data_IF_441597646584
#
_entry.id   IF_441597646584
#
_cell.length_a   1.000
_cell.length_b   1.000
_cell.length_c   1.000
_cell.angle_alpha   90.00
_cell.angle_beta   90.00
_cell.angle_gamma   90.00
#
_symmetry.space_group_name_H-M   'P 1'
#
loop_
_entity.id
_entity.type
_entity.pdbx_description
1 polymer ?
#
# COMPACT_ATOMS: atom_id res chain seq x y z
N UNK A 1 -67.10 -60.03 1.48
CA UNK A 1 -65.79 -59.48 0.89
C UNK A 1 -64.50 -60.26 2.07
N UNK A 2 -63.71 -61.17 2.46
CA UNK A 2 -62.76 -61.81 3.24
C UNK A 2 -61.60 -60.33 2.74
N UNK A 3 -61.07 -59.34 3.90
CA UNK A 3 -59.88 -58.74 3.77
C UNK A 3 -58.66 -59.90 4.35
N UNK A 4 -57.81 -59.62 3.50
CA UNK A 4 -56.68 -60.12 3.96
C UNK A 4 -55.88 -59.36 5.12
N UNK A 5 -55.40 -60.04 5.76
CA UNK A 5 -54.47 -59.46 6.55
C UNK A 5 -53.30 -59.37 6.00
N UNK A 6 -52.51 -58.33 5.96
CA UNK A 6 -51.68 -58.61 5.42
C UNK A 6 -50.09 -58.22 6.28
N UNK A 7 -49.56 -59.48 6.76
CA UNK A 7 -48.65 -59.72 7.80
C UNK A 7 -47.44 -58.71 7.57
N UNK A 8 -46.97 -57.48 8.22
CA UNK A 8 -45.83 -56.75 8.03
C UNK A 8 -45.05 -57.22 8.73
N UNK A 9 -43.61 -56.95 8.39
CA UNK A 9 -42.59 -57.73 8.81
C UNK A 9 -42.18 -56.65 9.94
N UNK A 10 -41.60 -57.25 11.21
CA UNK A 10 -41.42 -56.78 12.18
C UNK A 10 -40.35 -55.39 11.86
N UNK A 11 -39.87 -54.91 11.38
CA UNK A 11 -39.08 -54.03 11.32
C UNK A 11 -39.71 -52.99 9.99
N UNK A 12 -40.56 -53.03 9.45
CA UNK A 12 -41.46 -52.42 9.01
C UNK A 12 -42.71 -51.89 10.04
N UNK A 13 -43.15 -52.77 10.89
CA UNK A 13 -43.85 -52.34 12.22
C UNK A 13 -42.79 -50.95 12.56
N UNK A 14 -41.84 -51.60 13.67
CA UNK A 14 -40.61 -50.53 14.27
C UNK A 14 -40.17 -49.08 12.81
N UNK A 15 -40.38 -49.15 11.95
CA UNK A 15 -40.39 -47.93 11.23
C UNK A 15 -41.42 -47.14 11.03
N UNK A 16 -42.95 -47.74 10.90
CA UNK A 16 -43.62 -47.10 11.11
C UNK A 16 -43.95 -46.42 12.73
N UNK A 17 -44.06 -47.11 13.64
CA UNK A 17 -43.97 -46.44 14.99
C UNK A 17 -42.99 -45.40 15.25
N UNK A 18 -41.82 -45.73 14.27
CA UNK A 18 -40.80 -44.30 14.84
C UNK A 18 -41.22 -42.81 13.69
N UNK A 19 -41.66 -43.43 12.65
CA UNK A 19 -42.31 -42.19 11.98
C UNK A 19 -43.31 -41.59 12.79
N UNK A 20 -43.87 -42.20 13.38
CA UNK A 20 -45.34 -41.91 14.08
C UNK A 20 -45.18 -41.19 15.54
N UNK A 21 -43.95 -41.55 16.15
CA UNK A 21 -43.36 -40.94 17.29
C UNK A 21 -42.47 -39.70 16.61
N UNK A 22 -42.12 -39.59 15.69
CA UNK A 22 -41.72 -38.58 14.78
C UNK A 22 -42.54 -37.61 14.54
N UNK A 23 -43.35 -38.09 13.91
CA UNK A 23 -44.52 -36.90 13.87
C UNK A 23 -45.56 -36.69 15.11
N UNK A 24 -45.50 -37.10 16.00
CA UNK A 24 -46.26 -36.36 16.90
C UNK A 24 -45.11 -35.72 18.33
N UNK A 25 -43.67 -36.22 17.77
CA UNK A 25 -42.92 -35.59 18.83
C UNK A 25 -43.15 -33.86 18.11
N UNK A 26 -42.54 -33.68 16.63
CA UNK A 26 -43.00 -32.29 15.40
C UNK A 26 -44.15 -31.94 15.86
N UNK A 27 -45.23 -32.83 16.04
CA UNK A 27 -46.66 -31.94 16.41
C UNK A 27 -46.65 -31.37 17.88
N UNK A 28 -46.10 -32.09 19.01
CA UNK A 28 -45.78 -31.19 20.31
C UNK A 28 -44.73 -30.06 20.25
N UNK A 29 -43.94 -30.03 19.71
CA UNK A 29 -42.88 -29.26 19.33
C UNK A 29 -43.85 -28.02 18.48
N UNK A 30 -44.50 -27.74 17.85
CA UNK A 30 -45.34 -27.00 16.82
C UNK A 30 -46.33 -26.18 18.12
N UNK A 31 -47.60 -27.29 18.89
CA UNK A 31 -47.91 -26.99 20.03
C UNK A 31 -47.24 -25.84 21.06
N UNK A 32 -46.18 -26.44 21.30
CA UNK A 32 -45.22 -25.62 22.59
C UNK A 32 -44.93 -24.51 22.02
N UNK A 33 -44.61 -24.22 20.41
CA UNK A 33 -43.86 -22.92 19.82
C UNK A 33 -45.30 -21.64 19.83
N UNK A 34 -46.45 -22.48 19.47
CA UNK A 34 -47.76 -21.27 19.51
C UNK A 34 -48.45 -20.96 20.90
N UNK A 35 -47.88 -21.64 22.42
CA UNK A 35 -47.85 -20.77 23.69
C UNK A 35 -46.46 -20.08 23.87
N UNK A 36 -45.67 -20.32 22.89
CA UNK A 36 -44.39 -18.94 23.48
C UNK A 36 -44.36 -17.74 23.32
N UNK A 37 -44.71 -17.07 24.24
CA UNK A 37 -44.64 -15.04 23.69
C UNK A 37 -43.72 -14.55 23.15
N UNK A 38 -43.15 -15.32 22.35
CA UNK A 38 -41.41 -14.82 21.94
C UNK A 38 -41.68 -14.26 20.35
N UNK A 39 -42.48 -14.99 19.60
CA UNK A 39 -42.76 -14.87 18.19
C UNK A 39 -42.95 -13.68 17.85
N UNK A 40 -44.06 -12.88 18.58
CA UNK A 40 -44.86 -11.70 18.25
C UNK A 40 -43.94 -10.64 18.81
N UNK A 41 -42.86 -10.46 19.71
CA UNK A 41 -41.93 -9.47 19.94
C UNK A 41 -40.87 -9.45 18.86
N UNK A 42 -40.49 -10.87 18.15
CA UNK A 42 -39.28 -10.90 17.41
C UNK A 42 -40.11 -10.22 15.76
N UNK A 43 -40.95 -10.37 15.83
CA UNK A 43 -41.60 -10.03 14.46
C UNK A 43 -42.07 -8.57 14.58
N UNK A 44 -42.43 -8.09 16.18
CA UNK A 44 -42.87 -6.22 15.64
C UNK A 44 -41.04 -5.81 16.03
N UNK A 45 -40.09 -6.39 16.12
CA UNK A 45 -39.19 -5.98 16.30
C UNK A 45 -38.37 -5.87 14.92
N UNK A 46 -38.58 -6.66 13.89
CA UNK A 46 -38.26 -6.97 12.28
C UNK A 46 -38.83 -6.00 11.98
N UNK A 47 -40.99 -5.95 12.05
CA UNK A 47 -41.16 -4.79 11.57
C UNK A 47 -40.93 -2.98 11.59
N UNK A 48 -40.51 -2.95 12.92
CA UNK A 48 -40.19 -1.93 13.36
C UNK A 48 -38.68 -1.55 12.67
N UNK A 49 -38.09 -2.35 12.59
CA UNK A 49 -36.61 -2.39 11.72
C UNK A 49 -37.26 -2.16 10.34
N UNK A 50 -37.76 -2.41 9.68
CA UNK A 50 -38.45 -2.51 8.18
C UNK A 50 -38.71 -1.14 8.71
N UNK A 51 -39.98 -0.60 9.12
CA UNK A 51 -40.28 0.92 8.49
C UNK A 51 -39.23 1.59 9.10
N UNK A 52 -38.27 1.73 10.02
CA UNK A 52 -37.11 2.55 10.12
C UNK A 52 -36.82 2.28 8.78
N UNK A 53 -36.43 1.45 8.19
CA UNK A 53 -35.39 1.63 6.77
C UNK A 53 -36.20 2.04 5.60
N UNK A 54 -37.56 1.57 5.88
CA UNK A 54 -38.46 2.38 4.65
C UNK A 54 -38.43 3.78 4.96
N UNK A 55 -38.64 4.40 6.42
CA UNK A 55 -38.49 5.70 6.78
C UNK A 55 -37.15 6.63 6.27
N UNK A 56 -36.03 5.89 6.35
CA UNK A 56 -34.59 6.06 5.73
C UNK A 56 -35.16 6.11 4.36
N UNK A 57 -35.48 5.10 3.48
CA UNK A 57 -35.37 5.52 2.08
C UNK A 57 -36.29 6.52 1.95
N UNK A 58 -37.50 6.59 2.18
CA UNK A 58 -38.51 7.96 2.18
C UNK A 58 -37.87 9.21 2.04
N UNK A 59 -36.93 9.05 3.56
CA UNK A 59 -36.33 10.25 3.89
C UNK A 59 -35.13 10.52 2.48
N UNK A 60 -34.35 9.67 2.52
CA UNK A 60 -33.23 9.85 1.50
C UNK A 60 -33.99 9.68 -0.37
N UNK A 61 -35.03 9.59 -0.86
CA UNK A 61 -35.96 10.10 -1.80
C UNK A 61 -36.68 11.18 -1.65
N UNK A 62 -37.01 11.56 -0.36
CA UNK A 62 -37.52 12.70 -0.18
C UNK A 62 -36.26 13.88 -0.06
N UNK A 63 -34.73 13.56 0.39
CA UNK A 63 -33.80 14.73 0.65
C UNK A 63 -33.64 14.55 -1.00
N UNK A 64 -33.38 13.36 -2.04
CA UNK A 64 -33.16 13.13 -3.35
C UNK A 64 -33.96 14.57 -4.20
N UNK A 65 -35.44 14.35 -3.65
CA UNK A 65 -36.25 15.44 -4.38
C UNK A 65 -36.09 16.81 -3.81
N UNK A 66 -35.69 17.04 -2.64
CA UNK A 66 -35.62 18.31 -2.32
C UNK A 66 -34.27 18.91 -3.02
N UNK A 67 -33.22 18.18 -3.32
CA UNK A 67 -31.99 18.44 -3.97
C UNK A 67 -32.55 18.56 -4.96
N UNK A 68 -33.32 18.03 -5.81
CA UNK A 68 -33.62 18.27 -7.06
C UNK A 68 -34.71 19.29 -6.98
N UNK A 69 -35.23 19.86 -6.36
CA UNK A 69 -36.11 21.27 -6.31
C UNK A 69 -34.94 22.03 -5.41
N UNK A 70 -34.47 22.11 -5.25
CA UNK A 70 -33.28 23.24 -4.92
C UNK A 70 -32.41 23.44 -6.00
N UNK A 71 -32.08 22.35 -6.61
CA UNK A 71 -31.56 22.41 -8.09
C UNK A 71 -32.20 23.19 -8.95
N UNK A 72 -33.44 23.21 -9.19
CA UNK A 72 -34.74 23.28 -10.07
C UNK A 72 -34.69 24.97 -9.95
N UNK A 73 -34.71 25.39 -8.25
CA UNK A 73 -34.74 26.55 -7.55
C UNK A 73 -33.62 27.46 -8.16
N UNK A 74 -32.38 26.58 -8.45
CA UNK A 74 -31.39 27.58 -8.46
C UNK A 74 -30.70 28.11 -9.75
N UNK A 75 -31.35 26.92 -10.59
CA UNK A 75 -31.64 26.92 -12.46
C UNK A 75 -32.31 28.01 -12.88
N UNK A 76 -33.55 28.12 -12.43
CA UNK A 76 -34.50 29.03 -12.41
C UNK A 76 -33.86 30.28 -12.24
N UNK A 77 -33.70 30.80 -11.02
CA UNK A 77 -33.03 31.92 -10.19
C UNK A 77 -31.71 32.49 -10.68
N UNK A 78 -31.20 31.42 -11.12
CA UNK A 78 -29.86 32.12 -12.37
C UNK A 78 -30.72 32.12 -13.56
N UNK A 79 -31.32 31.17 -14.07
CA UNK A 79 -31.82 31.75 -15.61
C UNK A 79 -32.01 33.48 -15.99
N UNK A 80 -32.81 33.67 -14.24
CA UNK A 80 -33.50 34.99 -14.39
C UNK A 80 -32.02 36.22 -13.99
N UNK A 81 -30.92 35.51 -13.51
CA UNK A 81 -30.00 36.56 -13.22
C UNK A 81 -29.02 36.48 -14.54
N UNK A 82 -28.73 35.76 -15.25
CA UNK A 82 -28.28 35.86 -16.89
C UNK A 82 -28.83 36.55 -17.67
N UNK A 83 -29.15 37.83 -17.07
CA UNK A 83 -29.78 38.78 -18.26
C UNK A 83 -28.54 39.09 -19.27
N UNK A 84 -28.73 38.83 -20.56
CA UNK A 84 -28.58 39.33 -21.56
C UNK A 84 -29.02 38.39 -22.71
N UNK A 85 -30.10 38.10 -22.79
CA UNK A 85 -30.69 37.36 -23.54
C UNK A 85 -31.87 37.70 -23.98
N UNK A 86 -32.52 38.26 -25.19
CA UNK A 86 -33.69 39.11 -25.48
C UNK A 86 -34.49 37.66 -25.29
N UNK A 87 -35.64 37.69 -24.77
CA UNK A 87 -37.11 36.98 -24.40
C UNK A 87 -37.55 37.49 -25.58
N UNK A 88 -37.51 36.50 -26.67
CA UNK A 88 -38.18 36.46 -27.73
C UNK A 88 -39.47 35.40 -27.85
N UNK A 89 -40.38 35.41 -27.56
CA UNK A 89 -41.44 34.60 -27.83
C UNK A 89 -41.11 33.79 -29.11
N UNK A 90 -40.89 32.19 -28.82
CA UNK A 90 -40.98 31.72 -30.08
C UNK A 90 -39.57 30.18 -30.09
N UNK A 91 -40.16 29.40 -30.39
CA UNK A 91 -40.45 28.18 -29.96
C UNK A 91 -38.63 27.70 -30.21
N UNK A 92 -37.92 27.27 -29.02
CA UNK A 92 -35.99 27.10 -29.58
C UNK A 92 -36.45 25.25 -30.33
N UNK A 93 -35.47 25.55 -31.37
CA UNK A 93 -35.12 24.79 -32.27
C UNK A 93 -34.90 23.05 -31.48
N UNK A 94 -34.88 22.31 -32.14
CA UNK A 94 -34.06 20.72 -30.98
C UNK A 94 -32.93 21.03 -31.30
N UNK A 95 -31.95 21.55 -32.61
CA UNK A 95 -31.00 21.65 -32.52
C UNK A 95 -30.14 22.82 -31.27
N UNK A 96 -30.90 23.94 -31.22
CA UNK A 96 -30.47 25.12 -30.07
C UNK A 96 -30.47 24.48 -28.65
N UNK A 97 -31.55 23.62 -28.55
CA UNK A 97 -31.65 23.05 -27.60
C UNK A 97 -30.45 21.87 -27.19
N UNK A 98 -29.83 21.46 -27.93
CA UNK A 98 -28.79 20.44 -28.13
C UNK A 98 -27.48 20.96 -27.84
N UNK A 99 -26.98 22.13 -28.15
CA UNK A 99 -25.86 22.94 -28.34
C UNK A 99 -26.31 23.77 -26.63
N UNK A 100 -27.23 23.98 -26.18
CA UNK A 100 -27.08 24.57 -24.65
C UNK A 100 -27.79 23.56 -23.94
N UNK A 101 -27.54 22.21 -23.97
CA UNK A 101 -27.47 21.31 -22.85
C UNK A 101 -26.29 20.71 -23.08
N UNK A 102 -25.25 20.84 -24.27
CA UNK A 102 -23.97 20.13 -24.04
C UNK A 102 -23.04 20.95 -23.54
N UNK A 103 -23.64 22.66 -23.36
CA UNK A 103 -22.71 24.01 -23.28
C UNK A 103 -23.20 23.55 -21.47
N UNK A 104 -24.42 23.39 -21.09
CA UNK A 104 -24.60 23.10 -19.61
C UNK A 104 -24.11 21.93 -19.05
N UNK A 105 -23.64 20.94 -20.02
CA UNK A 105 -23.33 19.57 -19.22
C UNK A 105 -21.91 19.68 -19.47
N UNK A 106 -21.15 20.99 -20.29
CA UNK A 106 -19.16 21.33 -19.76
C UNK A 106 -19.48 22.29 -18.98
N UNK A 107 -20.03 22.98 -18.63
CA UNK A 107 -20.31 23.68 -17.32
C UNK A 107 -20.91 22.92 -15.84
N UNK A 108 -21.52 21.88 -16.03
CA UNK A 108 -22.25 21.05 -14.80
C UNK A 108 -20.75 19.87 -14.79
N UNK A 109 -20.34 19.48 -15.33
CA UNK A 109 -18.74 18.89 -15.30
C UNK A 109 -17.93 19.61 -15.35
N UNK A 110 -17.72 20.90 -14.98
CA UNK A 110 -17.17 22.09 -14.73
C UNK A 110 -17.23 22.28 -13.39
N UNK A 111 -18.62 22.33 -12.93
CA UNK A 111 -18.86 22.65 -11.54
C UNK A 111 -18.83 21.48 -10.63
N UNK A 112 -19.13 20.79 -11.12
CA UNK A 112 -18.90 18.80 -10.22
C UNK A 112 -16.98 18.95 -10.47
N UNK A 113 -16.40 18.80 -10.91
CA UNK A 113 -15.03 19.09 -11.28
C UNK A 113 -14.69 19.88 -10.07
N UNK A 114 -15.73 21.38 -9.55
CA UNK A 114 -15.27 21.88 -9.51
C UNK A 114 -16.01 21.76 -7.86
N UNK A 115 -16.32 20.80 -7.60
CA UNK A 115 -16.72 20.36 -6.23
C UNK A 115 -15.01 20.48 -5.58
N UNK A 116 -14.91 21.85 -5.00
CA UNK A 116 -13.39 21.91 -3.99
C UNK A 116 -13.02 20.31 -3.49
N UNK A 117 -11.86 20.29 -3.98
CA UNK A 117 -10.94 18.90 -3.39
C UNK A 117 -11.28 18.82 -2.02
N UNK A 118 -11.90 18.62 -1.40
CA UNK A 118 -12.20 19.07 0.30
C UNK A 118 -11.32 18.19 0.66
N UNK A 119 -10.17 18.67 1.13
CA UNK A 119 -9.12 17.64 1.85
C UNK A 119 -9.83 16.70 2.96
N UNK A 120 -9.42 15.37 2.81
CA UNK A 120 -10.08 13.94 3.97
C UNK A 120 -9.51 14.50 5.17
N UNK A 121 -10.66 14.69 6.35
CA UNK A 121 -9.97 15.63 7.61
C UNK A 121 -8.81 14.72 8.11
N UNK A 122 -7.95 14.70 9.03
CA UNK A 122 -6.85 14.11 9.35
C UNK A 122 -7.61 12.95 10.63
N UNK A 123 -8.70 13.22 11.27
CA UNK A 123 -9.07 12.48 12.17
C UNK A 123 -9.78 10.86 11.32
N UNK A 124 -10.18 11.10 10.10
CA UNK A 124 -10.75 10.53 8.61
C UNK A 124 -9.86 9.60 8.66
N UNK A 125 -8.75 10.51 7.91
CA UNK A 125 -7.60 9.40 7.69
C UNK A 125 -6.86 8.60 8.66
N UNK A 126 -6.95 8.73 10.06
CA UNK A 126 -6.47 7.88 10.98
C UNK A 126 -7.23 6.96 11.27
N UNK A 127 -8.84 7.45 11.08
CA UNK A 127 -9.76 6.17 11.31
C UNK A 127 -9.96 5.07 10.19
N UNK A 128 -9.43 5.59 8.85
CA UNK A 128 -9.14 4.50 8.29
C UNK A 128 -7.45 3.49 8.10
N UNK A 129 -7.00 3.99 8.61
CA UNK A 129 -5.73 3.60 8.25
C UNK A 129 -5.82 2.83 9.79
N UNK A 130 -6.39 3.43 11.41
CA UNK A 130 -6.52 2.35 12.33
C UNK A 130 -7.15 0.75 12.31
N UNK A 131 -8.78 0.97 11.40
CA UNK A 131 -9.08 0.35 10.69
C UNK A 131 -8.83 -0.83 10.46
N UNK A 132 -8.05 -0.09 9.69
CA UNK A 132 -6.71 -1.00 8.65
C UNK A 132 -5.55 -2.33 9.56
N UNK A 133 -4.88 -1.49 10.42
CA UNK A 133 -4.25 -2.19 11.03
C UNK A 133 -5.10 -3.42 12.00
N UNK A 134 -6.08 -2.56 12.83
CA UNK A 134 -6.62 -3.26 13.61
C UNK A 134 -7.23 -4.90 13.04
N UNK A 135 -7.79 -4.84 11.94
CA UNK A 135 -8.51 -5.24 10.87
C UNK A 135 -6.84 -6.69 10.69
N UNK A 136 -5.74 -6.51 11.20
CA UNK A 136 -4.76 -7.13 10.69
C UNK A 136 -4.29 -7.68 12.11
N UNK A 137 -3.56 -6.81 12.77
CA UNK A 137 -3.78 -7.38 14.31
C UNK A 137 -4.73 -7.74 14.85
N UNK A 138 -5.92 -8.16 14.48
CA UNK A 138 -7.05 -9.02 15.55
C UNK A 138 -6.69 -10.62 14.50
N UNK A 139 -6.51 -10.07 13.26
CA UNK A 139 -5.81 -11.98 12.13
C UNK A 139 -5.13 -12.18 12.94
N UNK A 140 -3.86 -11.54 13.34
CA UNK A 140 -2.44 -11.82 13.51
C UNK A 140 -2.86 -12.51 15.48
N UNK A 141 -3.88 -12.07 15.53
CA UNK A 141 -3.50 -12.35 17.23
C UNK A 141 -3.94 -13.89 17.26
N UNK A 142 -5.82 -13.65 16.64
CA UNK A 142 -7.09 -15.25 16.63
C UNK A 142 -5.81 -15.75 15.85
N UNK A 143 -4.69 -16.07 14.72
CA UNK A 143 -3.89 -16.61 14.33
C UNK A 143 -3.08 -17.09 15.30
N UNK A 144 -2.40 -16.75 16.04
CA UNK A 144 -1.75 -17.13 17.06
C UNK A 144 -1.94 -18.30 17.98
N UNK A 145 -3.51 -17.52 18.61
CA UNK A 145 -4.29 -18.39 19.69
C UNK A 145 -4.43 -19.82 18.93
N UNK A 146 -4.95 -19.80 17.71
CA UNK A 146 -5.23 -21.10 17.19
C UNK A 146 -4.10 -21.69 16.39
N UNK A 147 -3.36 -21.13 16.37
CA UNK A 147 -1.98 -22.24 16.64
C UNK A 147 -1.25 -22.93 17.73
N UNK A 148 -1.74 -22.10 18.54
CA UNK A 148 -1.15 -22.30 20.01
C UNK A 148 -2.01 -23.73 20.17
N UNK A 149 -3.64 -23.58 20.11
CA UNK A 149 -4.30 -24.16 20.50
C UNK A 149 -4.37 -26.08 19.33
N UNK A 150 -3.27 -26.01 17.64
CA UNK A 150 -3.35 -27.05 17.27
C UNK A 150 -2.28 -27.90 17.32
N UNK A 151 -0.87 -27.21 18.19
CA UNK A 151 0.19 -27.66 18.48
C UNK A 151 -0.27 -28.11 20.00
N UNK A 152 -1.32 -27.91 20.95
CA UNK A 152 -1.30 -28.36 22.06
C UNK A 152 -2.65 -29.32 21.75
N UNK A 153 -3.06 -29.67 21.13
CA UNK A 153 -4.08 -30.67 20.59
C UNK A 153 -3.67 -31.72 19.69
N UNK A 154 -2.27 -31.64 19.05
CA UNK A 154 -1.66 -32.61 17.99
C UNK A 154 -1.47 -33.80 18.72
N UNK A 155 -0.91 -34.18 20.10
CA UNK A 155 -0.66 -35.16 20.79
C UNK A 155 -1.93 -36.06 21.26
N UNK A 156 -3.07 -35.46 21.01
CA UNK A 156 -4.58 -35.59 21.87
C UNK A 156 -5.67 -36.00 20.86
N UNK A 157 -5.68 -35.04 20.06
CA UNK A 157 -6.74 -35.12 19.49
C UNK A 157 -6.94 -34.84 17.69
N UNK A 158 -6.19 -35.49 17.41
CA UNK A 158 -5.28 -35.26 15.53
C UNK A 158 -6.83 -34.55 14.54
N UNK A 159 -8.09 -34.65 14.81
CA UNK A 159 -9.12 -34.50 14.27
C UNK A 159 -9.60 -32.93 14.59
N UNK A 160 -9.03 -32.09 16.04
CA UNK A 160 -9.16 -30.85 15.86
C UNK A 160 -8.33 -30.45 14.85
N UNK A 161 -6.83 -30.76 14.60
CA UNK A 161 -6.19 -30.38 13.36
C UNK A 161 -6.99 -29.55 12.26
N UNK A 162 -7.71 -30.59 11.64
CA UNK A 162 -8.28 -30.04 10.61
C UNK A 162 -9.32 -29.01 10.85
N UNK A 163 -10.35 -28.85 11.97
CA UNK A 163 -11.30 -28.26 11.83
C UNK A 163 -10.54 -26.57 12.58
N UNK A 164 -9.74 -26.77 13.43
CA UNK A 164 -8.51 -25.39 13.44
C UNK A 164 -8.08 -24.74 12.07
N UNK A 165 -7.56 -25.84 11.06
CA UNK A 165 -7.31 -25.46 9.68
C UNK A 165 -8.64 -24.63 8.61
N UNK A 166 -9.60 -25.58 9.01
CA UNK A 166 -10.67 -24.57 8.43
C UNK A 166 -11.35 -23.68 9.19
N UNK A 167 -11.18 -23.31 10.23
CA UNK A 167 -11.65 -22.57 10.89
C UNK A 167 -10.48 -21.43 11.02
N UNK A 168 -9.39 -21.13 10.44
CA UNK A 168 -8.35 -20.19 9.83
C UNK A 168 -8.52 -19.87 8.47
N UNK A 169 -8.84 -20.59 7.53
CA UNK A 169 -9.02 -21.07 6.27
C UNK A 169 -10.30 -19.55 6.28
N UNK A 170 -10.99 -19.77 6.62
CA UNK A 170 -12.84 -18.83 6.97
C UNK A 170 -12.11 -17.70 7.69
N UNK A 171 -11.59 -17.84 9.10
CA UNK A 171 -11.09 -16.18 9.45
C UNK A 171 -10.31 -15.09 8.18
N UNK A 172 -9.04 -15.84 7.71
CA UNK A 172 -8.20 -15.42 6.77
C UNK A 172 -9.12 -15.05 5.58
N UNK A 173 -10.09 -15.56 4.82
CA UNK A 173 -11.26 -15.25 4.03
C UNK A 173 -11.97 -13.85 4.24
N UNK A 174 -12.93 -13.85 5.62
CA UNK A 174 -13.56 -13.12 6.39
C UNK A 174 -12.27 -11.56 6.61
N UNK A 175 -10.98 -11.80 6.95
CA UNK A 175 -10.04 -10.76 6.93
C UNK A 175 -10.19 -9.99 5.09
N UNK A 176 -9.89 -10.83 4.42
CA UNK A 176 -9.62 -10.55 2.72
C UNK A 176 -10.89 -9.20 2.61
N UNK A 177 -11.93 -10.14 3.33
CA UNK A 177 -13.21 -9.50 2.87
C UNK A 177 -13.05 -7.76 3.51
N UNK A 178 -12.81 -7.71 4.96
CA UNK A 178 -12.92 -6.85 4.98
C UNK A 178 -11.66 -5.58 4.63
N UNK A 179 -10.52 -6.03 3.93
CA UNK A 179 -9.51 -5.29 3.87
C UNK A 179 -10.26 -5.09 2.07
N UNK A 180 -11.14 -5.58 1.64
CA UNK A 180 -11.70 -5.27 0.19
C UNK A 180 -12.28 -4.23 0.52
N UNK A 181 -13.50 -4.36 1.16
CA UNK A 181 -14.58 -3.10 1.82
C UNK A 181 -13.80 -2.42 2.33
N UNK A 182 -12.24 -1.89 2.87
CA UNK A 182 -11.74 -0.26 2.92
C UNK A 182 -11.14 -0.24 2.08
N UNK A 183 -10.68 -0.77 0.63
CA UNK A 183 -10.25 -0.14 -0.71
C UNK A 183 -11.44 0.17 -1.37
N UNK A 184 -12.47 -0.45 -1.28
CA UNK A 184 -13.74 0.25 -2.10
C UNK A 184 -14.12 1.03 -1.34
N UNK A 185 -14.14 1.50 -0.39
CA UNK A 185 -14.56 2.78 0.44
C UNK A 185 -13.50 3.76 0.28
N UNK A 186 -11.95 3.88 0.20
CA UNK A 186 -11.23 4.53 -0.13
C UNK A 186 -11.37 4.88 -1.71
N UNK A 187 -11.84 4.07 -2.76
CA UNK A 187 -12.51 4.12 -4.06
C UNK A 187 -13.69 5.08 -3.93
N UNK A 188 -14.53 4.42 -3.30
CA UNK A 188 -15.97 5.76 -2.97
C UNK A 188 -15.88 6.89 -2.50
N UNK A 189 -14.71 6.85 -1.26
CA UNK A 189 -14.90 8.03 -0.53
C UNK A 189 -14.96 9.61 -0.98
N UNK A 190 -14.73 9.67 -2.58
CA UNK A 190 -14.35 11.07 -3.47
C UNK A 190 -12.60 11.59 -3.29
N UNK A 191 -11.89 10.86 -2.27
CA UNK A 191 -10.66 11.51 -1.73
C UNK A 191 -9.61 11.04 -2.51
N UNK A 192 -9.15 10.04 -3.63
CA UNK A 192 -8.47 9.67 -4.04
C UNK A 192 -8.05 10.48 -5.30
N UNK A 193 -8.64 11.33 -6.01
CA UNK A 193 -7.76 12.48 -6.87
C UNK A 193 -7.26 13.42 -6.09
N UNK A 194 -7.71 13.69 -5.14
CA UNK A 194 -7.02 14.89 -3.97
C UNK A 194 -5.69 14.07 -3.11
N UNK A 195 -5.45 12.71 -3.00
CA UNK A 195 -4.78 12.16 -2.07
C UNK A 195 -3.33 12.02 -3.36
N UNK A 196 -3.64 11.64 -4.98
CA UNK A 196 -2.63 11.70 -5.83
C UNK A 196 -2.51 12.73 -6.01
N UNK A 197 -3.12 14.21 -6.24
CA UNK A 197 -2.71 15.47 -6.22
C UNK A 197 -1.59 16.37 -5.09
N UNK A 198 -1.97 15.86 -3.82
CA UNK A 198 -1.38 16.64 -3.04
C UNK A 198 0.14 15.78 -2.81
N UNK A 199 0.07 14.10 -3.08
CA UNK A 199 1.28 13.38 -2.90
C UNK A 199 2.53 14.24 -4.21
N UNK A 200 1.61 14.61 -5.68
CA UNK A 200 2.36 15.53 -6.74
C UNK A 200 2.92 16.31 -6.11
N UNK A 201 2.21 17.38 -5.72
CA UNK A 201 2.19 18.56 -5.33
C UNK A 201 3.40 18.69 -3.77
N UNK A 202 2.94 17.69 -2.52
CA UNK A 202 4.52 17.95 -1.98
C UNK A 202 5.67 17.10 -2.55
N UNK A 203 5.84 16.41 -3.21
CA UNK A 203 6.95 15.88 -3.74
C UNK A 203 7.36 17.23 -4.71
N UNK A 204 6.76 17.82 -5.58
CA UNK A 204 7.03 18.90 -6.29
C UNK A 204 7.87 20.02 -5.44
N UNK A 205 7.50 20.85 -4.19
CA UNK A 205 7.67 20.88 -3.30
C UNK A 205 9.05 20.86 -3.21
N UNK A 206 9.25 19.61 -2.39
CA UNK A 206 10.72 19.50 -1.40
C UNK A 206 11.79 18.85 -2.88
N UNK A 207 11.47 18.26 -4.49
CA UNK A 207 12.80 18.62 -5.48
C UNK A 207 12.60 19.96 -5.96
N UNK A 208 11.41 20.97 -6.03
CA UNK A 208 12.34 22.07 -6.04
C UNK A 208 12.71 23.04 -5.07
N UNK A 209 12.74 22.55 -3.48
CA UNK A 209 13.51 22.96 -2.28
C UNK A 209 15.27 22.15 -2.58
N UNK A 210 15.25 21.46 -2.64
CA UNK A 210 16.24 20.41 -2.93
C UNK A 210 17.24 20.61 -4.17
N UNK A 211 16.31 21.44 -5.52
CA UNK A 211 17.46 21.82 -6.50
C UNK A 211 17.39 22.81 -6.40
N UNK A 212 16.56 23.92 -5.75
CA UNK A 212 17.16 25.07 -5.56
C UNK A 212 18.02 25.13 -4.43
N UNK A 213 18.67 24.49 -3.40
CA UNK A 213 19.39 24.21 -2.51
C UNK A 213 20.77 24.00 -2.75
N UNK A 214 20.93 22.54 -3.96
CA UNK A 214 21.77 22.04 -4.62
C UNK A 214 22.19 22.86 -5.54
N UNK A 215 21.46 23.92 -6.10
CA UNK A 215 22.18 24.80 -7.54
C UNK A 215 22.02 26.22 -7.16
N UNK A 216 23.24 26.48 -6.05
CA UNK A 216 23.60 28.24 -6.31
C UNK A 216 24.03 28.65 -7.14
N UNK A 217 23.81 30.13 -7.59
CA UNK A 217 23.96 30.80 -8.69
C UNK A 217 25.76 31.17 -8.69
N UNK A 218 26.40 31.40 -7.25
CA UNK A 218 27.98 31.53 -6.87
C UNK A 218 28.04 30.12 -6.04
N UNK A 219 29.08 29.05 -6.66
CA UNK A 219 29.12 27.77 -5.70
C UNK A 219 30.82 28.00 -5.38
N UNK A 220 31.35 29.50 -5.39
CA UNK A 220 32.99 29.61 -4.36
C UNK A 220 32.37 30.64 -3.77
N UNK A 221 31.18 30.79 -3.45
CA UNK A 221 30.53 32.06 -1.75
C UNK A 221 29.57 30.58 -1.25
N UNK A 222 29.02 29.78 -1.74
CA UNK A 222 28.10 29.53 -1.29
C UNK A 222 28.36 28.45 -0.35
N UNK A 223 27.21 28.20 1.06
CA UNK A 223 27.28 27.27 2.47
C UNK A 223 27.61 25.47 1.53
N UNK A 224 28.77 24.85 1.98
CA UNK A 224 28.95 23.33 1.85
C UNK A 224 28.93 22.93 2.54
N UNK A 225 28.04 21.57 2.28
CA UNK A 225 28.12 20.27 3.13
C UNK A 225 29.15 19.36 2.75
N UNK A 226 30.45 18.41 2.87
CA UNK A 226 31.02 17.53 2.37
C UNK A 226 30.89 16.23 2.75
N UNK A 227 29.83 15.62 2.18
CA UNK A 227 29.76 13.86 2.40
C UNK A 227 31.09 12.98 1.90
N UNK A 228 31.37 12.21 2.45
CA UNK A 228 32.13 10.77 2.15
C UNK A 228 31.25 9.78 1.76
N UNK A 229 31.34 9.47 0.68
CA UNK A 229 30.37 8.24 0.27
C UNK A 229 30.76 6.65 0.92
N UNK A 230 32.21 6.73 0.86
CA UNK A 230 32.90 5.56 1.41
C UNK A 230 32.75 5.03 3.11
N UNK A 231 31.69 5.20 3.56
CA UNK A 231 31.23 4.16 4.89
C UNK A 231 31.72 3.05 4.83
N UNK A 232 32.25 2.29 6.03
CA UNK A 232 32.83 0.64 6.18
C UNK A 232 31.38 -0.16 6.03
N UNK A 233 30.22 -0.02 5.28
CA UNK A 233 29.55 -0.87 4.89
C UNK A 233 28.89 -1.16 3.43
N UNK A 234 27.43 -1.82 3.13
CA UNK A 234 27.33 -2.37 1.96
C UNK A 234 26.45 -0.75 1.00
N UNK A 235 25.83 -1.19 0.34
CA UNK A 235 25.63 -0.10 -0.87
C UNK A 235 23.89 0.42 -0.15
N UNK A 236 23.09 0.19 0.49
CA UNK A 236 22.05 0.64 1.01
C UNK A 236 22.36 1.50 2.21
N UNK A 237 23.66 0.59 3.04
CA UNK A 237 24.00 1.60 4.17
C UNK A 237 24.79 2.53 3.84
N UNK A 238 25.36 2.74 2.72
CA UNK A 238 26.19 3.91 2.26
C UNK A 238 24.97 4.91 1.69
N UNK A 239 24.02 4.35 0.78
CA UNK A 239 23.28 5.30 -0.07
C UNK A 239 22.11 6.00 1.40
N UNK A 240 22.06 5.06 2.92
CA UNK A 240 20.82 5.95 3.93
C UNK A 240 22.09 7.08 4.45
N UNK A 241 23.33 6.32 3.94
CA UNK A 241 24.64 8.02 4.73
C UNK A 241 24.60 8.66 4.13
N UNK A 242 24.26 8.61 2.40
CA UNK A 242 24.30 9.66 2.00
C UNK A 242 22.77 10.79 1.76
N UNK A 243 22.12 9.92 2.39
CA UNK A 243 20.53 10.28 2.98
C UNK A 243 20.67 11.49 3.63
N UNK A 244 21.23 10.83 5.22
CA UNK A 244 21.22 11.46 5.93
C UNK A 244 22.22 12.88 6.03
N UNK A 245 23.03 12.54 5.61
CA UNK A 245 23.80 13.88 4.81
C UNK A 245 23.10 15.65 4.28
N UNK A 246 22.23 14.57 3.29
CA UNK A 246 21.55 15.24 2.34
C UNK A 246 20.17 16.12 3.66
N UNK A 247 19.61 15.65 4.49
CA UNK A 247 18.90 16.27 5.44
C UNK A 247 19.76 16.96 6.43
N UNK A 248 20.67 17.00 6.84
CA UNK A 248 21.67 17.96 7.52
C UNK A 248 21.55 18.96 6.41
N UNK A 249 22.33 18.52 5.23
CA UNK A 249 22.63 19.63 4.57
C UNK A 249 21.39 20.89 4.40
N UNK A 250 20.01 19.91 3.78
CA UNK A 250 18.79 20.48 4.08
C UNK A 250 18.55 21.31 5.23
N UNK A 251 18.71 20.92 6.17
CA UNK A 251 18.50 21.33 7.54
C UNK A 251 19.39 22.86 8.08
N UNK A 252 20.39 23.20 7.08
CA UNK A 252 21.61 23.59 7.50
C UNK A 252 22.13 25.25 6.31
N UNK A 253 20.80 24.42 5.69
CA UNK A 253 20.64 25.26 4.39
C UNK A 253 22.34 24.92 3.31
N UNK A 254 22.66 24.08 3.76
CA UNK A 254 24.48 24.09 2.57
C UNK A 254 23.70 23.30 1.52
N UNK A 255 24.64 23.69 0.57
CA UNK A 255 24.72 22.72 -1.05
C UNK A 255 25.57 21.26 -0.85
N UNK A 256 24.87 20.44 -0.65
CA UNK A 256 25.80 19.20 -0.44
C UNK A 256 26.81 18.84 -1.34
N UNK A 257 27.77 18.57 -1.12
CA UNK A 257 29.05 18.19 -2.18
C UNK A 257 29.73 16.60 -1.61
N UNK A 258 29.04 15.66 -2.81
CA UNK A 258 29.07 14.11 -2.50
C UNK A 258 30.66 13.84 -2.82
N UNK A 259 31.86 13.41 -1.79
CA UNK A 259 32.66 13.16 -2.36
C UNK A 259 32.70 11.05 -2.75
N UNK A 260 32.76 10.76 -3.86
CA UNK A 260 32.51 9.39 -4.26
C UNK A 260 33.54 9.04 -5.17
N UNK A 261 34.86 9.31 -5.11
CA UNK A 261 36.31 8.79 -6.49
C UNK A 261 36.28 7.73 -4.82
N UNK A 262 36.82 6.52 -6.05
CA UNK A 262 37.47 5.32 -5.15
C UNK A 262 36.09 4.52 -4.62
N UNK A 263 35.04 4.63 -4.54
CA UNK A 263 33.91 3.67 -4.27
C UNK A 263 34.20 2.34 -4.49
N UNK A 264 33.48 1.52 -3.34
CA UNK A 264 33.99 0.11 -3.33
C UNK A 264 33.19 -1.06 -4.96
N UNK A 265 32.08 -0.24 -5.16
CA UNK A 265 31.15 -0.39 -6.06
C UNK A 265 31.10 -0.23 -7.23
N UNK A 266 31.81 1.26 -7.45
CA UNK A 266 32.47 1.73 -8.83
C UNK A 266 33.46 3.14 -8.44
N UNK A 267 34.89 2.39 -8.88
CA UNK A 267 35.64 3.34 -8.63
C UNK A 267 35.65 4.50 -9.44
N UNK A 268 34.96 4.85 -10.25
CA UNK A 268 34.94 6.10 -10.83
C UNK A 268 33.89 6.93 -10.44
N UNK A 269 33.11 6.72 -9.27
CA UNK A 269 32.48 7.08 -8.84
C UNK A 269 31.23 7.27 -8.95
N UNK A 270 30.21 8.01 -8.06
CA UNK A 270 28.64 8.12 -8.33
C UNK A 270 27.97 8.76 -9.50
N UNK A 271 29.04 9.36 -10.25
CA UNK A 271 28.58 9.99 -10.86
C UNK A 271 28.34 9.58 -12.64
N UNK A 272 28.70 7.82 -12.34
CA UNK A 272 28.83 7.46 -13.41
C UNK A 272 27.89 6.27 -13.57
N UNK A 273 26.89 6.30 -12.64
CA UNK A 273 25.94 5.49 -12.59
C UNK A 273 24.53 6.51 -12.70
N UNK A 274 24.64 7.65 -11.83
CA UNK A 274 23.46 8.47 -10.93
C UNK A 274 23.82 10.26 -11.81
N UNK A 275 22.87 11.05 -11.78
CA UNK A 275 23.29 12.41 -12.30
C UNK A 275 24.11 13.01 -10.93
N UNK A 276 25.06 13.69 -11.23
CA UNK A 276 25.65 14.65 -9.77
C UNK A 276 24.98 15.21 -9.23
N UNK A 277 24.63 15.13 -7.87
CA UNK A 277 23.67 15.62 -6.74
C UNK A 277 23.62 17.72 -7.04
N UNK A 278 24.63 18.11 -8.08
CA UNK A 278 24.00 19.21 -8.33
C UNK A 278 24.56 19.41 -9.66
N UNK A 279 23.95 20.29 -10.08
CA UNK A 279 24.72 21.07 -11.42
C UNK A 279 25.69 22.12 -11.60
N UNK A 280 25.32 22.98 -10.48
CA UNK A 280 26.27 24.15 -10.30
C UNK A 280 27.31 23.90 -10.07
N UNK A 281 27.43 23.26 -8.70
CA UNK A 281 27.82 23.23 -7.65
C UNK A 281 28.84 21.96 -6.88
N UNK A 282 30.02 21.36 -7.56
CA UNK A 282 30.40 20.29 -7.45
C UNK A 282 31.91 20.04 -6.42
N UNK A 283 32.69 21.44 -6.38
CA UNK A 283 33.50 21.15 -5.79
C UNK A 283 33.20 21.32 -3.98
N UNK A 284 34.37 21.38 -2.98
CA UNK A 284 34.57 21.43 -2.19
C UNK A 284 34.94 22.96 -1.27
N UNK A 285 34.96 23.61 -2.45
CA UNK A 285 36.66 24.64 -1.97
C UNK A 285 35.61 25.86 -1.52
N UNK A 286 36.47 27.14 -0.27
CA UNK A 286 35.59 27.76 0.02
C UNK A 286 37.09 28.41 1.19
N UNK A 287 36.14 29.55 1.52
CA UNK A 287 37.23 30.26 2.29
C UNK A 287 37.41 29.21 4.01
N UNK A 288 36.98 28.88 4.44
CA UNK A 288 36.67 28.11 6.00
C UNK A 288 35.97 27.06 5.76
N UNK A 289 37.17 25.80 6.45
CA UNK A 289 36.76 24.53 7.01
C UNK A 289 36.86 23.78 8.19
N UNK A 290 35.14 23.25 8.65
CA UNK A 290 36.07 22.52 10.18
C UNK A 290 35.13 21.23 9.41
N UNK A 291 35.38 20.16 10.74
CA UNK A 291 34.16 18.95 10.74
C UNK A 291 33.27 19.42 11.88
N UNK A 292 32.16 19.07 11.08
CA UNK A 292 30.93 19.08 11.95
C UNK A 292 31.04 19.42 13.75
N UNK A 293 30.83 20.44 15.16
CA UNK A 293 29.72 21.29 14.42
C UNK A 293 30.29 22.47 13.70
N UNK A 294 31.31 22.45 13.24
CA UNK A 294 32.22 23.98 12.91
C UNK A 294 31.73 25.04 13.97
N UNK A 295 31.81 26.31 13.36
CA UNK A 295 31.76 27.74 13.91
C UNK A 295 30.19 28.09 12.79
N UNK A 296 29.34 28.48 13.45
CA UNK A 296 28.26 29.53 12.50
C UNK A 296 28.64 30.50 11.34
N UNK A 297 29.88 30.63 11.34
CA UNK A 297 30.26 31.42 9.80
C UNK A 297 31.33 30.59 9.21
N UNK A 298 30.75 28.93 9.29
CA UNK A 298 31.97 28.50 8.51
C UNK A 298 31.19 27.97 7.38
N UNK A 299 31.84 28.44 6.04
CA UNK A 299 31.58 27.84 4.98
C UNK A 299 31.61 26.47 4.15
N UNK A 300 32.19 25.60 4.78
CA UNK A 300 32.28 23.92 3.94
C UNK A 300 32.60 23.45 5.23
N UNK A 301 31.67 22.73 5.82
CA UNK A 301 31.53 21.77 6.94
C UNK A 301 31.84 20.17 6.62
N UNK A 302 32.62 19.85 6.97
CA UNK A 302 32.52 18.22 6.43
C UNK A 302 31.67 17.28 7.61
N UNK A 303 30.67 16.20 7.35
CA UNK A 303 30.24 16.18 8.38
C UNK A 303 29.92 14.29 8.28
N UNK A 304 30.61 13.95 9.46
CA UNK A 304 31.26 12.21 10.04
C UNK A 304 30.27 11.50 9.73
N UNK A 305 30.48 9.98 9.99
CA UNK A 305 28.98 9.28 10.06
C UNK A 305 28.07 9.18 11.20
N UNK A 306 27.27 8.97 10.50
CA UNK A 306 26.22 9.14 11.82
C UNK A 306 26.50 9.07 13.53
N UNK A 307 26.95 7.92 13.38
CA UNK A 307 27.90 6.64 14.37
C UNK A 307 28.49 7.80 15.21
N UNK A 308 29.17 8.36 14.72
CA UNK A 308 30.27 9.52 15.46
C UNK A 308 29.97 10.87 15.69
N UNK A 309 28.84 11.43 14.94
CA UNK A 309 28.11 12.61 15.21
C UNK A 309 27.70 13.02 16.63
N UNK A 310 29.18 14.35 16.75
CA UNK A 310 28.52 14.88 18.26
C UNK A 310 28.70 16.50 17.70
N UNK A 311 28.07 17.50 18.51
CA UNK A 311 26.64 16.99 19.13
C UNK A 311 25.71 16.81 17.63
N UNK A 312 24.78 15.53 18.40
CA UNK A 312 23.68 14.97 17.59
C UNK A 312 22.51 16.16 17.32
N UNK A 313 22.21 17.17 16.56
CA UNK A 313 21.17 17.98 16.10
C UNK A 313 19.58 16.92 16.38
N UNK A 314 18.69 18.20 16.31
CA UNK A 314 17.41 18.00 16.33
C UNK A 314 16.53 17.64 14.73
N UNK A 315 17.75 17.47 14.40
CA UNK A 315 16.70 17.86 12.43
C UNK A 315 17.39 16.15 11.90
N UNK A 316 17.65 15.03 13.06
CA UNK A 316 18.32 13.57 12.84
C UNK A 316 16.65 13.23 11.97
N UNK A 317 16.93 11.93 11.88
CA UNK A 317 16.06 11.10 11.51
C UNK A 317 15.10 10.63 12.52
N UNK A 318 13.95 10.46 13.39
CA UNK A 318 12.52 10.19 12.12
C UNK A 318 12.01 11.87 12.39
N UNK A 319 13.21 13.18 12.37
CA UNK A 319 12.28 13.72 12.51
C UNK A 319 11.84 14.28 10.80
N UNK A 320 10.69 14.98 10.54
CA UNK A 320 10.47 15.78 9.67
C UNK A 320 10.50 17.24 9.72
N UNK A 321 9.85 18.30 8.79
CA UNK A 321 9.96 19.55 8.67
C UNK A 321 8.39 19.98 8.89
N UNK A 322 8.79 20.67 9.83
CA UNK A 322 7.31 21.16 10.38
C UNK A 322 6.29 21.69 9.84
N UNK A 323 6.46 22.52 9.08
CA UNK A 323 5.74 23.06 7.71
C UNK A 323 4.85 22.00 6.87
N UNK A 324 5.67 21.36 6.74
CA UNK A 324 5.12 19.82 6.34
C UNK A 324 4.26 18.74 6.64
N UNK A 325 4.90 18.58 8.27
CA UNK A 325 4.24 17.32 9.13
C UNK A 325 2.87 17.04 8.91
N UNK A 326 1.44 18.67 9.30
CA UNK A 326 0.38 18.34 9.09
C UNK A 326 0.04 17.48 7.43
N UNK A 327 0.09 18.04 6.53
CA UNK A 327 0.28 17.44 4.99
C UNK A 327 -0.02 16.02 4.83
N UNK A 328 1.46 16.18 5.84
CA UNK A 328 1.69 14.48 5.64
C UNK A 328 1.20 13.47 6.27
N UNK A 329 0.89 13.80 7.22
CA UNK A 329 0.45 12.75 8.36
C UNK A 329 -0.80 12.95 7.69
N UNK A 330 -1.83 13.85 6.76
CA UNK A 330 -3.14 13.70 6.38
C UNK A 330 -3.09 12.79 5.04
N UNK A 331 -2.03 12.41 4.30
CA UNK A 331 -1.83 11.73 3.48
C UNK A 331 -1.44 10.09 3.00
N UNK A 332 -0.33 10.40 4.15
CA UNK A 332 0.81 9.03 4.94
C UNK A 332 0.77 8.42 5.46
N UNK A 333 0.46 7.18 5.87
CA UNK A 333 1.00 6.10 7.10
C UNK A 333 2.19 6.52 7.86
N UNK A 334 3.31 6.22 7.48
CA UNK A 334 4.33 6.92 7.93
C UNK A 334 5.19 8.42 7.19
N UNK A 335 4.81 8.99 7.60
CA UNK A 335 5.63 10.66 6.79
C UNK A 335 6.79 10.60 6.61
N UNK A 336 7.66 9.84 8.08
CA UNK A 336 9.10 10.06 7.88
C UNK A 336 9.83 8.82 6.91
N UNK A 337 8.91 7.88 6.32
CA UNK A 337 9.68 7.15 5.24
C UNK A 337 9.23 7.97 3.82
N UNK A 338 8.11 8.70 3.34
CA UNK A 338 7.82 10.02 2.38
C UNK A 338 8.79 10.45 2.45
N UNK A 339 9.14 11.24 3.62
CA UNK A 339 10.40 12.10 3.50
C UNK A 339 11.96 11.84 3.35
N UNK A 340 12.18 10.65 4.01
CA UNK A 340 13.17 10.51 3.27
C UNK A 340 13.54 9.77 1.55
N UNK A 341 11.89 9.40 1.18
CA UNK A 341 11.87 8.78 -0.21
C UNK A 341 12.36 10.30 -0.85
N UNK A 342 12.03 10.87 -0.45
CA UNK A 342 12.58 12.25 -1.72
C UNK A 342 13.86 12.52 -2.02
N UNK A 343 14.78 12.56 -1.06
CA UNK A 343 16.42 12.32 -0.98
C UNK A 343 16.64 11.33 -2.02
N UNK A 344 16.16 10.25 -1.45
CA UNK A 344 16.23 8.93 -2.54
C UNK A 344 15.68 9.19 -3.88
N UNK A 345 15.03 9.69 -4.38
CA UNK A 345 14.42 9.98 -5.26
C UNK A 345 15.06 11.40 -6.06
N UNK A 346 15.67 12.55 -5.65
CA UNK A 346 16.56 13.58 -6.05
C UNK A 346 18.09 12.50 -5.89
N UNK A 347 18.52 11.79 -5.40
CA UNK A 347 19.88 11.31 -5.12
C UNK A 347 20.34 9.77 -6.81
N UNK A 348 18.81 9.30 -6.54
CA UNK A 348 18.99 8.18 -7.44
C UNK A 348 18.51 8.54 -8.82
N UNK A 349 18.40 9.68 -9.48
CA UNK A 349 18.60 10.09 -10.87
C UNK A 349 19.22 9.68 -11.80
N UNK A 350 18.99 8.29 -12.30
CA UNK A 350 20.13 7.86 -13.29
C UNK A 350 20.15 8.49 -14.58
N UNK A 351 21.85 8.26 -14.51
CA UNK A 351 22.72 8.58 -15.79
C UNK A 351 21.83 8.17 -17.41
N UNK A 352 21.91 8.70 -18.43
CA UNK A 352 21.21 7.93 -19.48
C UNK A 352 21.42 6.86 -20.07
N UNK A 353 22.63 5.90 -19.65
CA UNK A 353 22.96 4.98 -19.67
C UNK A 353 22.95 3.95 -19.19
N UNK A 354 22.42 4.11 -17.35
CA UNK A 354 21.57 3.47 -16.36
C UNK A 354 20.14 3.54 -16.76
N UNK A 355 19.61 4.44 -16.96
CA UNK A 355 18.00 4.36 -17.52
C UNK A 355 17.91 3.45 -18.26
N UNK A 356 18.60 3.28 -19.59
CA UNK A 356 19.12 2.59 -20.87
C UNK A 356 18.98 1.06 -20.26
N UNK A 357 20.03 0.69 -19.60
CA UNK A 357 19.93 -0.33 -18.61
C UNK A 357 18.84 -1.23 -18.04
N UNK A 358 18.17 -0.09 -17.26
CA UNK A 358 17.22 -0.54 -16.65
C UNK A 358 15.67 -0.67 -17.46
N UNK A 359 15.26 0.29 -18.46
CA UNK A 359 14.57 -0.43 -19.53
C UNK A 359 14.76 -1.54 -19.98
N UNK A 360 15.71 -1.63 -20.26
CA UNK A 360 16.09 -3.04 -21.29
C UNK A 360 16.18 -4.19 -20.45
N UNK A 361 16.79 -4.10 -18.94
CA UNK A 361 16.40 -5.00 -17.98
C UNK A 361 14.69 -5.35 -17.99
N UNK A 362 13.67 -4.70 -17.38
CA UNK A 362 12.71 -4.44 -17.50
C UNK A 362 12.36 -5.06 -18.46
N UNK A 363 12.18 -4.53 -19.72
CA UNK A 363 11.94 -5.67 -21.46
C UNK A 363 12.16 -6.98 -21.00
N UNK A 364 13.39 -7.10 -21.12
CA UNK A 364 14.00 -8.18 -21.51
C UNK A 364 13.29 -9.45 -19.99
N UNK A 365 12.90 -8.89 -19.07
CA UNK A 365 12.71 -9.64 -17.94
C UNK A 365 10.50 -10.32 -17.90
N UNK A 366 10.49 -9.51 -18.64
CA UNK A 366 9.09 -9.32 -19.01
C UNK A 366 8.17 -8.85 -17.93
N UNK A 367 8.55 -7.98 -16.99
CA UNK A 367 8.05 -7.18 -15.94
C UNK A 367 6.96 -6.76 -16.04
N UNK A 368 5.61 -7.37 -15.55
CA UNK A 368 4.57 -7.05 -16.08
C UNK A 368 3.71 -7.41 -14.29
N UNK A 369 2.51 -5.86 -14.56
CA UNK A 369 1.28 -6.04 -12.84
C UNK A 369 0.57 -7.18 -13.81
N UNK A 370 -0.32 -7.71 -12.49
CA UNK A 370 0.40 -7.48 -11.08
C UNK A 370 1.45 -8.21 -10.48
N UNK A 371 1.96 -8.23 -9.79
CA UNK A 371 3.81 -8.30 -9.35
C UNK A 371 3.85 -7.84 -7.79
N UNK A 372 4.43 -9.49 -7.20
CA UNK A 372 5.27 -9.02 -5.81
C UNK A 372 6.61 -9.05 -6.16
N UNK A 373 7.30 -8.04 -5.42
CA UNK A 373 8.61 -7.93 -5.25
C UNK A 373 9.00 -8.55 -3.81
N UNK A 374 10.13 -9.35 -3.48
CA UNK A 374 10.43 -10.24 -2.16
C UNK A 374 11.79 -10.48 -2.84
N UNK A 375 12.46 -9.62 -1.13
CA UNK A 375 13.94 -9.79 -1.10
C UNK A 375 14.32 -10.91 -0.10
N UNK A 376 14.97 -11.57 -0.66
CA UNK A 376 15.72 -12.66 0.38
C UNK A 376 17.08 -12.15 0.70
N UNK A 377 17.58 -12.00 1.98
CA UNK A 377 18.88 -11.56 2.13
C UNK A 377 19.35 -12.81 3.02
N UNK A 378 20.15 -13.79 2.37
CA UNK A 378 20.75 -14.52 3.48
C UNK A 378 22.32 -14.14 3.89
N UNK A 379 23.68 -14.63 3.27
CA UNK A 379 24.73 -15.04 3.58
C UNK A 379 25.53 -14.12 4.55
N UNK A 380 26.32 -13.16 4.53
CA UNK A 380 26.42 -12.69 5.73
C UNK A 380 25.85 -11.60 6.67
N UNK A 381 24.65 -11.63 6.63
CA UNK A 381 23.46 -10.88 7.48
C UNK A 381 22.78 -12.56 8.51
N UNK A 382 22.93 -13.39 8.02
CA UNK A 382 22.09 -14.77 8.87
C UNK A 382 23.04 -14.50 10.20
N UNK A 383 22.91 -14.73 11.01
CA UNK A 383 23.43 -14.90 12.39
C UNK A 383 24.33 -13.51 13.36
N UNK A 384 24.38 -12.62 12.20
CA UNK A 384 25.13 -11.24 13.09
C UNK A 384 24.06 -10.42 12.67
N UNK A 385 23.21 -10.09 12.05
CA UNK A 385 22.35 -8.65 11.97
C UNK A 385 20.65 -9.29 11.58
N UNK A 386 20.59 -10.63 11.33
CA UNK A 386 19.27 -10.85 10.92
C UNK A 386 18.96 -12.62 11.58
N UNK A 387 18.22 -13.05 11.35
CA UNK A 387 17.74 -14.53 11.34
C UNK A 387 17.45 -15.23 9.97
N UNK A 388 17.61 -16.49 9.91
CA UNK A 388 17.22 -17.50 8.62
C UNK A 388 15.82 -17.26 8.56
N UNK A 389 15.02 -16.85 7.47
CA UNK A 389 13.67 -16.70 7.16
C UNK A 389 13.93 -18.37 5.25
N UNK A 390 13.09 -18.78 5.79
CA UNK A 390 12.71 -19.90 4.66
C UNK A 390 12.09 -19.66 3.39
N UNK A 391 12.26 -19.70 2.20
CA UNK A 391 11.53 -19.19 1.16
C UNK A 391 9.93 -19.57 1.63
N UNK A 392 9.45 -20.56 1.94
CA UNK A 392 8.04 -20.55 2.21
C UNK A 392 7.26 -19.78 3.21
N UNK A 393 7.98 -18.91 4.12
CA UNK A 393 7.93 -18.29 4.72
C UNK A 393 7.57 -16.94 4.02
N UNK A 394 8.31 -16.19 2.89
CA UNK A 394 7.89 -15.08 2.43
C UNK A 394 6.83 -15.67 1.70
N UNK A 395 6.89 -16.56 0.94
CA UNK A 395 5.99 -17.08 0.02
C UNK A 395 3.81 -17.00 0.21
N UNK A 396 4.05 -17.46 1.81
CA UNK A 396 2.87 -17.68 2.62
C UNK A 396 2.39 -15.71 2.37
N UNK A 397 3.44 -14.44 2.79
CA UNK A 397 2.66 -13.27 2.54
C UNK A 397 2.28 -12.75 0.59
N UNK A 398 2.96 -13.89 -0.19
CA UNK A 398 2.43 -13.39 -1.68
C UNK A 398 1.07 -14.08 -1.41
N UNK A 399 1.21 -14.82 -1.40
CA UNK A 399 -0.52 -15.90 -1.46
C UNK A 399 -1.38 -15.30 -1.04
N UNK A 400 -1.02 -14.30 0.62
CA UNK A 400 -2.21 -13.52 0.74
C UNK A 400 -2.58 -12.52 0.18
N UNK A 401 -1.15 -12.04 -0.61
CA UNK A 401 -1.73 -10.73 -1.20
C UNK A 401 -2.61 -11.01 -2.69
N UNK A 402 -2.04 -12.26 -3.35
CA UNK A 402 -3.19 -12.52 -4.58
C UNK A 402 -4.25 -13.38 -4.35
N UNK A 403 -4.40 -13.84 -3.02
CA UNK A 403 -5.79 -14.02 -2.51
C UNK A 403 -6.53 -13.19 -2.48
N UNK A 404 -5.94 -11.93 -1.31
CA UNK A 404 -7.15 -10.69 -1.49
C UNK A 404 -7.18 -10.02 -2.99
N UNK A 405 -6.30 -9.92 -3.61
CA UNK A 405 -6.14 -9.61 -5.34
C UNK A 405 -7.18 -10.05 -6.30
N UNK A 406 -7.57 -11.21 -6.15
CA UNK A 406 -8.05 -12.48 -6.71
C UNK A 406 -9.60 -11.72 -6.03
N UNK A 407 -9.67 -11.74 -5.21
CA UNK A 407 -11.04 -11.86 -4.42
C UNK A 407 -11.66 -10.01 -5.42
N UNK A 408 -10.79 -9.24 -6.14
CA UNK A 408 -11.19 -7.78 -6.37
C UNK A 408 -11.04 -8.19 -7.83
N UNK A 409 -10.29 -8.53 -8.48
CA UNK A 409 -10.16 -8.21 -10.10
C UNK A 409 -9.56 -9.64 -10.59
N UNK A 410 -9.75 -10.20 -12.14
CA UNK A 410 -8.85 -11.11 -12.40
C UNK A 410 -7.57 -10.88 -12.59
N UNK A 411 -6.89 -12.39 -11.64
CA UNK A 411 -5.70 -12.23 -12.35
C UNK A 411 -5.03 -13.44 -13.11
N UNK A 412 -4.44 -12.62 -13.84
CA UNK A 412 -3.69 -13.55 -15.02
C UNK A 412 -2.91 -14.39 -14.59
N UNK A 413 -2.01 -14.39 -13.70
CA UNK A 413 -0.86 -15.24 -13.21
C UNK A 413 -0.20 -14.32 -12.31
N UNK A 414 -0.46 -15.26 -11.10
CA UNK A 414 0.38 -14.88 -10.25
C UNK A 414 2.03 -14.58 -10.20
N UNK A 415 2.63 -13.67 -10.30
CA UNK A 415 3.98 -13.17 -10.90
C UNK A 415 4.77 -12.43 -9.33
N UNK A 416 5.98 -13.19 -9.29
CA UNK A 416 7.11 -12.72 -7.91
C UNK A 416 8.38 -12.11 -8.55
N UNK A 417 8.78 -10.94 -8.85
CA UNK A 417 10.02 -10.62 -8.41
C UNK A 417 10.86 -11.26 -7.57
N UNK A 418 12.16 -11.67 -7.24
CA UNK A 418 13.10 -12.52 -6.52
C UNK A 418 14.24 -11.73 -6.76
N UNK A 419 14.31 -11.15 -5.79
CA UNK A 419 16.23 -10.85 -5.36
C UNK A 419 16.53 -10.90 -4.21
N UNK A 420 17.87 -11.91 -4.51
CA UNK A 420 18.32 -12.80 -3.29
C UNK A 420 19.81 -12.56 -3.66
N UNK A 421 20.69 -12.67 -2.37
CA UNK A 421 21.77 -12.75 -2.95
C UNK A 421 22.19 -14.34 -2.30
N UNK A 422 21.82 -15.07 -2.27
CA UNK A 422 21.91 -16.78 -2.48
C UNK A 422 21.15 -17.03 -3.44
N UNK A 423 22.11 -17.97 -4.70
CA UNK A 423 21.58 -18.51 -5.71
C UNK A 423 20.91 -19.41 -5.46
N UNK A 424 21.50 -20.44 -4.84
CA UNK A 424 20.32 -21.68 -4.21
C UNK A 424 18.81 -21.22 -4.36
N UNK A 425 18.34 -19.90 -3.76
CA UNK A 425 16.83 -19.56 -3.92
C UNK A 425 16.43 -19.73 -5.35
N UNK A 426 17.14 -19.20 -6.85
CA UNK A 426 16.35 -19.17 -7.34
C UNK A 426 15.87 -20.68 -7.77
N UNK A 427 16.51 -22.08 -8.03
CA UNK A 427 16.33 -23.32 -8.06
C UNK A 427 15.20 -23.98 -7.24
N UNK A 428 14.86 -23.49 -5.79
CA UNK A 428 13.46 -23.67 -5.09
C UNK A 428 12.50 -23.00 -5.16
N UNK A 429 12.41 -21.66 -6.28
CA UNK A 429 11.39 -20.97 -6.57
C UNK A 429 11.23 -21.05 -8.44
N UNK A 430 11.55 -22.45 -8.69
CA UNK A 430 10.71 -22.30 -9.64
C UNK A 430 9.70 -23.61 -10.10
N UNK A 431 9.15 -23.58 -8.66
CA UNK A 431 7.85 -24.87 -8.49
C UNK A 431 6.62 -23.95 -8.54
N UNK A 432 5.68 -24.52 -9.56
CA UNK A 432 4.42 -23.72 -10.26
C UNK A 432 3.75 -23.68 -8.80
N UNK A 433 2.57 -22.74 -8.69
CA UNK A 433 2.01 -22.17 -9.53
C UNK A 433 2.57 -20.43 -10.12
N UNK A 434 3.57 -20.17 -9.32
CA UNK A 434 3.91 -18.57 -9.43
C UNK A 434 4.75 -18.44 -10.55
N UNK A 435 4.98 -17.75 -10.96
CA UNK A 435 5.86 -17.27 -12.49
C UNK A 435 6.89 -16.12 -11.39
N UNK A 436 8.26 -17.21 -11.49
CA UNK A 436 9.76 -15.95 -10.90
C UNK A 436 10.12 -15.29 -11.98
N UNK A 437 10.28 -14.02 -11.93
CA UNK A 437 11.09 -12.75 -12.36
C UNK A 437 12.30 -12.84 -11.35
N UNK A 438 13.19 -12.91 -12.28
CA UNK A 438 14.68 -12.59 -11.36
C UNK A 438 16.18 -12.57 -12.41
N UNK A 439 16.73 -11.95 -12.17
CA UNK A 439 17.93 -11.00 -12.97
C UNK A 439 18.99 -12.11 -12.71
N UNK A 440 19.33 -12.85 -14.02
CA UNK A 440 20.33 -13.74 -13.91
C UNK A 440 21.75 -13.60 -13.58
N UNK A 441 22.22 -14.14 -12.25
CA UNK A 441 23.37 -13.82 -11.72
C UNK A 441 25.04 -13.93 -12.74
N UNK A 442 24.44 -14.21 -14.09
CA UNK A 442 25.58 -14.27 -15.23
C UNK A 442 25.84 -13.42 -15.80
N UNK A 443 24.56 -12.26 -15.72
CA UNK A 443 24.63 -10.99 -16.66
C UNK A 443 26.18 -10.30 -15.81
N UNK A 444 26.19 -10.67 -14.38
CA UNK A 444 27.02 -9.39 -13.96
C UNK A 444 28.69 -10.01 -13.39
N UNK A 445 28.72 -11.37 -13.81
CA UNK A 445 30.12 -11.67 -14.55
C UNK A 445 30.35 -12.35 -13.14
N UNK A 446 29.84 -12.48 -11.78
CA UNK A 446 30.20 -13.19 -10.43
C UNK A 446 30.32 -14.45 -10.14
N UNK A 447 30.52 -15.41 -11.61
CA UNK A 447 31.07 -16.83 -11.13
C UNK A 447 32.73 -16.58 -11.38
N UNK A 448 33.62 -15.77 -11.65
CA UNK A 448 35.25 -15.52 -11.19
C UNK A 448 35.29 -15.61 -10.06
N UNK A 449 34.48 -16.14 -8.98
CA UNK A 449 34.88 -16.03 -7.36
C UNK A 449 35.14 -17.59 -7.35
N UNK A 450 34.66 -18.89 -7.93
CA UNK A 450 34.61 -20.02 -7.49
C UNK A 450 35.52 -20.39 -8.14
N UNK A 451 36.69 -20.97 -7.05
CA UNK A 451 37.84 -22.31 -6.85
C UNK A 451 37.91 -23.24 -7.99
N UNK A 452 38.34 -23.67 -8.92
CA UNK A 452 38.14 -24.70 -9.67
C UNK A 452 37.61 -26.11 -9.37
N UNK A 453 38.69 -26.19 -8.72
CA UNK A 453 38.51 -27.48 -7.63
C UNK A 453 37.01 -27.80 -7.09
N UNK A 454 35.98 -27.16 -7.35
CA UNK A 454 34.13 -27.73 -7.02
C UNK A 454 33.60 -27.57 -8.24
N UNK A 455 34.45 -27.64 -9.54
CA UNK A 455 33.70 -27.95 -10.85
C UNK A 455 33.77 -29.07 -10.78
N UNK A 456 34.01 -30.56 -10.64
CA UNK A 456 34.88 -31.77 -11.26
C UNK A 456 33.72 -32.50 -9.86
N UNK A 457 32.59 -32.19 -8.95
CA UNK A 457 31.83 -33.11 -8.25
C UNK A 457 30.15 -32.54 -8.58
N UNK A 458 29.72 -32.08 -9.96
CA UNK A 458 28.60 -32.13 -9.93
C UNK A 458 28.39 -32.95 -11.52
N UNK A 459 28.84 -33.79 -12.01
CA UNK A 459 28.69 -34.92 -13.16
C UNK A 459 29.31 -36.22 -12.11
N UNK A 460 27.83 -36.45 -11.59
CA UNK A 460 27.30 -38.00 -11.40
C UNK A 460 26.06 -38.20 -10.51
#
# INVERSE_FOLDING_TARGET
MKMRAINLSSRMQLFIVVIILWGATVLLSLTNLSSSGGSKHLMENDLRRLNRAISYVNMLESNNNHIESLLREHLEMRCLIVGNLPFRDGNFDAGEKKVLAEKIEGKIKSLIGSKTQIAPSLEYQNLLRRIYINTQEMYNFVSAEMNNIKTRAKTNSPEVEGIVDEAMKLLKEHKGSLLSDLEDLRKSDGHEQWREQEFRNLSNVIQQRLHHLQNPRDCANARKMVCRLNKGCGYGCQLHHVVYCFIMAYATERTLILKSKGWRYHKAGWEDIFQPVSDTCLDSDGKTHANWPGKANTQVLTLPIIDSLHPRPEHLPLAIPADLAPRLAQIHGDPFVWWVGQFLKYLLRPQPSTQKMLETGIKNLGFKNPIVGVHIRRTDKVGTEAAFHSVAEYMTAVDDFYDQLEQRQPVDKRRVYIASDDYKVRDISHTPPNEFLSVPMDIFGLQRGIPRELKVKLSH
#
